data_IF_653503139284
#
_entry.id   IF_653503139284
#
_cell.length_a   1.000
_cell.length_b   1.000
_cell.length_c   1.000
_cell.angle_alpha   90.00
_cell.angle_beta   90.00
_cell.angle_gamma   90.00
#
_symmetry.space_group_name_H-M   'P 1'
#
loop_
_entity.id
_entity.type
_entity.pdbx_description
1 polymer ?
#
# COMPACT_ATOMS: atom_id res chain seq x y z
N UNK A 1 45.01 -7.63 -58.10
CA UNK A 1 43.61 -6.74 -58.23
C UNK A 1 42.77 -6.68 -56.73
N UNK A 2 43.07 -6.46 -56.33
CA UNK A 2 41.73 -6.03 -55.03
C UNK A 2 42.46 -4.56 -53.92
N UNK A 3 41.78 -3.70 -54.52
CA UNK A 3 42.44 -2.12 -54.27
C UNK A 3 42.58 -1.90 -52.68
N UNK A 4 43.31 -1.42 -52.23
CA UNK A 4 43.17 -0.54 -51.30
C UNK A 4 43.94 0.71 -51.32
N UNK A 5 43.00 1.54 -50.93
CA UNK A 5 43.68 3.39 -50.94
C UNK A 5 42.70 4.14 -49.92
N UNK A 6 43.27 4.35 -48.57
CA UNK A 6 42.67 5.73 -47.74
C UNK A 6 42.57 6.75 -48.62
N UNK A 7 41.48 7.38 -48.44
CA UNK A 7 41.28 8.78 -48.57
C UNK A 7 40.32 9.59 -47.60
N UNK A 8 41.16 10.36 -46.30
CA UNK A 8 40.64 10.86 -45.71
C UNK A 8 40.35 12.17 -45.67
N UNK A 9 38.76 12.74 -46.23
CA UNK A 9 38.78 14.37 -46.19
C UNK A 9 37.15 14.88 -45.59
N UNK A 10 36.92 15.37 -44.37
CA UNK A 10 35.69 15.59 -43.86
C UNK A 10 36.25 16.68 -43.30
N UNK A 11 35.84 18.61 -43.64
CA UNK A 11 36.44 19.43 -43.05
C UNK A 11 34.87 19.74 -41.95
N UNK A 12 35.07 20.46 -40.44
CA UNK A 12 33.82 20.90 -40.33
C UNK A 12 33.99 21.16 -38.54
N UNK A 13 34.12 22.36 -38.19
CA UNK A 13 33.64 23.55 -37.80
C UNK A 13 34.04 23.36 -35.74
N UNK A 14 34.55 23.64 -35.11
CA UNK A 14 34.65 24.23 -33.69
C UNK A 14 33.28 24.40 -33.79
N UNK A 15 32.99 23.44 -32.02
CA UNK A 15 31.46 23.62 -31.92
C UNK A 15 32.13 24.73 -30.71
N UNK A 16 30.79 26.06 -30.44
CA UNK A 16 30.85 27.23 -29.37
C UNK A 16 30.39 26.26 -28.40
N UNK A 17 31.05 26.52 -26.95
CA UNK A 17 30.93 26.13 -25.68
C UNK A 17 29.81 26.49 -24.88
N UNK A 18 28.55 27.05 -25.66
CA UNK A 18 27.18 27.05 -25.15
C UNK A 18 26.35 26.82 -25.49
N UNK A 19 26.62 24.94 -25.61
CA UNK A 19 25.24 24.34 -25.77
C UNK A 19 24.92 23.53 -24.48
N UNK A 20 25.80 23.82 -23.42
CA UNK A 20 24.75 23.80 -21.87
C UNK A 20 24.27 24.27 -21.13
N UNK A 21 23.08 24.78 -21.69
CA UNK A 21 22.03 25.36 -20.71
C UNK A 21 20.88 24.90 -21.65
N UNK A 22 20.08 23.59 -21.49
CA UNK A 22 18.69 23.56 -22.04
C UNK A 22 18.24 21.70 -21.93
N UNK A 23 18.74 21.54 -20.75
CA UNK A 23 18.60 19.80 -20.45
C UNK A 23 18.35 19.48 -19.09
N UNK A 24 17.63 20.58 -18.12
CA UNK A 24 16.93 20.33 -17.19
C UNK A 24 15.84 18.94 -17.43
N UNK A 25 15.73 18.40 -18.09
CA UNK A 25 15.17 16.89 -18.32
C UNK A 25 14.00 16.98 -16.48
N UNK A 26 13.11 17.36 -17.25
CA UNK A 26 12.19 16.79 -16.14
C UNK A 26 12.46 15.01 -15.38
N UNK A 27 12.86 15.32 -14.25
CA UNK A 27 13.30 13.95 -13.32
C UNK A 27 11.69 13.45 -13.48
N UNK A 28 11.47 12.92 -13.89
CA UNK A 28 10.34 11.37 -13.84
C UNK A 28 10.58 10.93 -12.88
N UNK A 29 10.74 10.98 -11.40
CA UNK A 29 11.22 9.68 -10.72
C UNK A 29 9.91 9.28 -10.72
N UNK A 30 9.98 8.26 -11.61
CA UNK A 30 8.84 6.86 -11.83
C UNK A 30 9.31 6.28 -10.41
N UNK A 31 9.15 6.39 -9.05
CA UNK A 31 9.57 6.22 -7.96
C UNK A 31 9.09 4.65 -7.60
N UNK A 32 10.21 3.98 -8.13
CA UNK A 32 9.96 2.17 -7.64
C UNK A 32 10.13 2.55 -5.96
N UNK A 33 8.90 2.92 -5.83
CA UNK A 33 8.32 2.96 -4.07
C UNK A 33 8.42 1.51 -3.48
N UNK A 34 9.56 1.41 -2.98
CA UNK A 34 10.42 -0.20 -2.30
C UNK A 34 10.24 0.38 -0.82
N UNK A 35 9.62 1.31 -0.85
CA UNK A 35 8.99 1.61 0.58
C UNK A 35 7.35 1.46 1.54
N UNK A 36 7.85 0.80 2.12
CA UNK A 36 6.18 -0.25 3.00
C UNK A 36 5.58 1.06 3.46
N UNK A 37 4.64 1.09 3.62
CA UNK A 37 3.72 2.01 4.13
C UNK A 37 3.38 1.53 5.35
N UNK A 38 4.47 2.76 6.79
CA UNK A 38 4.14 2.34 7.98
C UNK A 38 2.94 2.63 8.83
N UNK A 39 2.74 2.10 9.72
CA UNK A 39 1.38 2.75 10.53
C UNK A 39 1.51 3.85 10.93
N UNK A 40 2.79 4.47 11.43
CA UNK A 40 3.38 5.67 11.74
C UNK A 40 2.66 6.56 10.32
N UNK A 41 2.63 6.50 9.08
CA UNK A 41 2.34 7.04 7.52
C UNK A 41 0.89 7.29 7.49
N UNK A 42 0.16 6.49 8.66
CA UNK A 42 -1.63 6.17 8.39
C UNK A 42 -1.89 7.22 9.86
N UNK A 43 -0.84 7.58 10.36
CA UNK A 43 -1.22 8.55 11.70
C UNK A 43 -2.35 9.67 10.95
N UNK A 44 -3.28 9.88 12.12
CA UNK A 44 -3.92 11.05 11.31
C UNK A 44 -3.61 12.71 11.53
N UNK A 45 -2.56 12.95 11.88
CA UNK A 45 -2.57 14.45 11.55
C UNK A 45 -2.18 14.40 10.14
N UNK A 46 -1.83 13.75 9.43
CA UNK A 46 -1.85 14.04 7.70
C UNK A 46 -2.94 14.13 6.70
N UNK A 47 -3.79 13.16 7.73
CA UNK A 47 -4.75 12.59 6.94
C UNK A 47 -5.98 13.24 6.95
N UNK A 48 -6.91 13.75 8.14
CA UNK A 48 -7.89 14.56 9.08
C UNK A 48 -7.41 15.26 8.65
N UNK A 49 -7.05 16.22 8.77
CA UNK A 49 -6.57 18.18 9.19
C UNK A 49 -6.23 18.90 7.91
N UNK A 50 -7.12 18.71 7.03
CA UNK A 50 -7.09 19.90 5.89
C UNK A 50 -6.47 19.35 4.19
N UNK A 51 -6.34 18.41 4.23
CA UNK A 51 -5.96 17.73 2.86
C UNK A 51 -6.30 17.32 1.95
N UNK A 52 -6.82 15.91 2.68
CA UNK A 52 -7.31 14.81 2.05
C UNK A 52 -8.81 14.34 2.03
N UNK A 53 -9.01 14.97 3.39
CA UNK A 53 -10.86 14.65 3.68
C UNK A 53 -11.96 15.05 3.43
N UNK A 54 -11.51 16.31 2.46
CA UNK A 54 -12.68 17.37 1.90
C UNK A 54 -12.67 17.86 -0.04
N UNK A 55 -11.54 17.38 0.01
CA UNK A 55 -11.37 17.74 -1.58
C UNK A 55 -9.90 16.65 -2.33
N UNK A 56 -9.10 16.59 -1.86
CA UNK A 56 -7.71 16.29 -2.10
C UNK A 56 -7.60 14.97 -2.84
N UNK A 57 -9.10 14.27 -2.35
CA UNK A 57 -9.56 13.07 -3.11
C UNK A 57 -10.02 13.40 -4.19
N UNK A 58 -9.79 14.18 -5.02
CA UNK A 58 -10.78 14.33 -6.54
C UNK A 58 -9.39 14.89 -7.84
N UNK A 59 -9.62 14.18 -8.86
CA UNK A 59 -8.12 14.36 -9.51
C UNK A 59 -7.97 16.31 -9.95
N UNK A 60 -9.02 16.78 -9.43
CA UNK A 60 -9.32 18.34 -9.24
C UNK A 60 -8.26 18.64 -7.76
N UNK A 61 -8.49 17.66 -6.80
CA UNK A 61 -7.41 17.79 -6.16
C UNK A 61 -6.40 18.33 -5.52
N UNK A 62 -5.38 17.37 -6.47
CA UNK A 62 -4.43 17.18 -6.28
C UNK A 62 -3.55 18.54 -7.02
N UNK A 63 -4.27 19.32 -8.01
CA UNK A 63 -4.02 20.76 -8.49
C UNK A 63 -4.70 21.92 -7.42
N UNK A 64 -5.26 22.06 -6.39
CA UNK A 64 -5.28 22.56 -5.52
C UNK A 64 -4.39 23.33 -4.47
N UNK A 65 -4.40 24.56 -4.11
CA UNK A 65 -3.68 25.11 -3.49
C UNK A 65 -3.47 24.50 -1.86
N UNK A 66 -4.38 24.13 -1.53
CA UNK A 66 -4.95 22.92 -0.10
C UNK A 66 -4.05 21.94 0.00
N UNK A 67 -3.80 21.20 -1.35
CA UNK A 67 -3.20 20.23 -1.81
C UNK A 67 -1.37 19.98 -1.70
N UNK A 68 -1.54 21.26 -2.35
CA UNK A 68 0.00 22.20 -2.09
C UNK A 68 0.20 22.06 -0.79
N UNK A 69 -0.04 22.77 -0.33
CA UNK A 69 0.36 23.25 1.11
C UNK A 69 0.58 21.87 2.01
N UNK A 70 -0.60 21.11 2.13
CA UNK A 70 -0.33 19.34 2.79
C UNK A 70 0.56 19.15 2.10
N UNK A 71 1.07 18.66 0.79
CA UNK A 71 2.51 17.88 0.52
C UNK A 71 3.33 18.57 0.40
N UNK A 72 3.63 20.12 1.09
CA UNK A 72 4.89 20.67 1.07
C UNK A 72 5.10 20.53 2.74
N UNK A 73 3.93 20.47 3.65
CA UNK A 73 4.57 20.19 4.95
C UNK A 73 4.76 19.01 5.20
N UNK A 74 4.02 17.60 4.49
CA UNK A 74 4.62 16.53 4.69
C UNK A 74 5.64 16.20 3.47
N UNK A 75 6.80 16.87 2.88
CA UNK A 75 7.23 16.04 1.99
C UNK A 75 7.90 14.71 1.83
N UNK A 76 8.07 14.72 3.24
CA UNK A 76 9.29 12.95 3.89
C UNK A 76 8.43 12.55 3.99
N UNK A 77 7.06 12.45 3.35
CA UNK A 77 6.33 11.22 3.65
C UNK A 77 4.66 11.12 2.78
N UNK A 78 4.41 12.24 2.64
CA UNK A 78 2.74 12.46 1.20
C UNK A 78 3.50 11.79 -0.11
N UNK A 79 4.94 11.63 -0.46
CA UNK A 79 4.99 10.77 -2.00
C UNK A 79 5.08 9.52 -1.96
N UNK A 80 5.02 8.64 -0.89
CA UNK A 80 4.53 7.53 -0.47
C UNK A 80 3.45 7.02 -0.30
N UNK A 81 2.79 7.97 0.39
CA UNK A 81 1.15 7.77 0.62
C UNK A 81 0.49 8.34 -0.14
N UNK A 82 0.99 8.73 -1.25
CA UNK A 82 0.19 9.46 -2.51
C UNK A 82 0.41 8.02 -3.48
N UNK A 83 1.63 7.07 -3.36
CA UNK A 83 2.04 6.21 -4.31
C UNK A 83 0.96 4.82 -3.89
N UNK A 84 0.80 5.13 -2.21
CA UNK A 84 0.05 3.67 -2.20
C UNK A 84 -1.93 3.94 -2.12
N UNK A 85 -2.11 5.64 -1.96
CA UNK A 85 -3.43 5.97 -2.36
C UNK A 85 -3.50 5.63 -3.94
N UNK A 86 -2.66 5.95 -4.54
CA UNK A 86 -3.03 5.82 -6.20
C UNK A 86 -3.22 3.95 -6.70
N UNK A 87 -2.15 3.56 -5.74
CA UNK A 87 -2.35 2.22 -6.33
C UNK A 87 -3.02 0.97 -5.31
N UNK A 88 -3.63 2.07 -4.59
CA UNK A 88 -5.37 1.41 -4.07
C UNK A 88 -6.44 2.10 -5.26
N UNK A 89 -6.26 3.37 -5.27
CA UNK A 89 -8.03 3.68 -6.17
C UNK A 89 -8.00 3.77 -7.57
N UNK A 90 -6.78 4.00 -8.21
CA UNK A 90 -6.44 3.67 -9.79
C UNK A 90 -6.60 2.81 -10.40
N UNK A 91 -7.22 2.09 -11.09
CA UNK A 91 -6.74 1.14 -12.02
C UNK A 91 -5.44 0.82 -12.56
N UNK A 92 -5.04 -0.13 -12.63
CA UNK A 92 -4.45 -0.90 -13.88
C UNK A 92 -3.52 -0.34 -14.82
N UNK A 93 -2.73 0.22 -15.16
CA UNK A 93 -2.37 0.52 -17.06
C UNK A 93 -2.72 2.50 -16.54
N UNK A 94 -2.93 2.78 -15.77
CA UNK A 94 -3.31 4.13 -15.47
C UNK A 94 -2.29 5.19 -14.29
N UNK A 95 -2.01 6.14 -14.88
CA UNK A 95 -1.12 7.31 -13.56
C UNK A 95 -1.86 8.36 -13.30
N UNK A 96 -1.09 9.00 -11.71
CA UNK A 96 -1.49 10.18 -11.40
C UNK A 96 -0.28 11.16 -11.03
N UNK A 97 -0.24 12.45 -12.05
CA UNK A 97 0.96 13.25 -11.81
C UNK A 97 0.76 14.32 -10.90
N UNK A 98 1.62 15.25 -10.07
CA UNK A 98 1.84 15.73 -9.47
C UNK A 98 3.05 16.51 -9.68
N UNK A 99 2.76 18.31 -9.84
CA UNK A 99 3.98 18.95 -9.46
C UNK A 99 4.07 19.81 -8.67
N UNK A 100 4.56 19.76 -7.47
CA UNK A 100 4.77 20.22 -6.40
C UNK A 100 5.48 22.07 -6.57
N UNK A 101 4.45 22.78 -6.59
CA UNK A 101 4.99 24.69 -6.72
C UNK A 101 5.54 25.21 -5.69
N UNK A 102 5.97 24.42 -4.77
CA UNK A 102 7.50 24.39 -3.85
C UNK A 102 8.17 24.22 -4.47
N UNK A 103 8.75 23.21 -5.00
CA UNK A 103 9.80 22.65 -5.31
C UNK A 103 10.11 22.83 -6.82
N UNK A 104 8.71 22.80 -7.48
CA UNK A 104 8.65 22.78 -8.75
C UNK A 104 9.00 20.97 -9.51
N UNK A 105 9.50 19.72 -8.46
CA UNK A 105 9.22 18.42 -8.56
C UNK A 105 7.86 18.28 -9.12
N UNK A 106 8.49 16.97 -9.86
CA UNK A 106 7.40 16.34 -10.46
C UNK A 106 7.13 15.24 -9.81
N UNK A 107 6.02 14.34 -9.64
CA UNK A 107 5.81 13.29 -8.89
C UNK A 107 4.68 12.18 -9.77
N UNK A 108 4.87 11.03 -10.37
CA UNK A 108 4.33 10.31 -11.02
C UNK A 108 4.09 8.78 -10.36
N UNK A 109 3.02 8.47 -10.16
CA UNK A 109 2.33 7.40 -9.11
C UNK A 109 1.09 6.84 -10.22
N UNK A 110 1.42 4.67 -9.98
CA UNK A 110 0.90 3.92 -11.11
C UNK A 110 0.15 3.53 -10.16
N UNK A 111 -1.12 3.45 -10.76
CA UNK A 111 -2.53 2.73 -10.67
C UNK A 111 -2.55 0.90 -10.50
N UNK A 112 -3.27 0.42 -9.55
CA UNK A 112 -3.06 -1.38 -9.42
C UNK A 112 -4.76 -1.60 -9.24
N UNK A 113 -5.20 -1.60 -8.37
CA UNK A 113 -6.47 -2.40 -7.76
C UNK A 113 -8.26 -1.39 -8.62
N UNK A 114 -7.79 -0.31 -8.92
CA UNK A 114 -9.34 0.53 -9.23
C UNK A 114 -10.00 0.55 -8.00
N UNK A 115 -10.07 0.37 -7.07
CA UNK A 115 -10.74 0.70 -5.94
C UNK A 115 -11.91 1.70 -5.91
N UNK A 116 -11.16 2.62 -6.77
CA UNK A 116 -12.68 4.31 -6.44
C UNK A 116 -12.48 4.41 -7.76
N UNK A 117 -13.47 4.21 -8.87
CA UNK A 117 -13.60 4.55 -10.14
C UNK A 117 -13.81 6.22 -9.82
N UNK A 118 -14.98 6.63 -9.38
CA UNK A 118 -15.48 7.45 -9.17
C UNK A 118 -14.60 8.75 -8.94
N UNK A 119 -13.75 8.39 -8.38
CA UNK A 119 -12.77 9.10 -8.00
C UNK A 119 -11.34 9.57 -9.13
N UNK A 120 -10.93 8.17 -9.69
CA UNK A 120 -10.03 8.30 -10.76
C UNK A 120 -10.42 9.00 -12.24
N UNK A 121 -12.09 9.12 -12.17
CA UNK A 121 -12.58 9.71 -13.54
C UNK A 121 -12.58 11.13 -12.83
N UNK A 122 -12.12 11.64 -11.54
CA UNK A 122 -12.23 12.85 -11.69
C UNK A 122 -13.04 13.75 -10.49
N UNK A 123 -14.20 12.85 -10.25
CA UNK A 123 -15.62 13.12 -9.07
C UNK A 123 -14.79 13.37 -7.60
N UNK A 124 -15.48 13.90 -6.80
CA UNK A 124 -15.20 13.65 -5.30
C UNK A 124 -15.81 11.83 -5.02
N UNK A 125 -14.64 11.65 -4.30
CA UNK A 125 -14.33 10.14 -3.82
C UNK A 125 -16.19 10.66 -2.99
N UNK A 126 -16.49 9.01 -3.12
CA UNK A 126 -17.61 8.73 -2.36
C UNK A 126 -17.35 7.73 -1.08
N UNK A 127 -18.34 8.03 -0.10
CA UNK A 127 -17.75 7.35 1.35
C UNK A 127 -17.75 6.01 0.55
N UNK A 128 -18.25 5.14 0.11
CA UNK A 128 -17.79 4.03 -0.11
C UNK A 128 -16.50 3.66 -1.00
N UNK A 129 -16.09 4.65 -1.43
CA UNK A 129 -14.33 4.39 -2.31
C UNK A 129 -13.86 5.16 -1.13
N UNK A 130 -14.30 6.14 -0.55
CA UNK A 130 -13.03 6.28 1.04
C UNK A 130 -13.08 5.17 1.78
N UNK A 131 -14.01 4.56 2.08
CA UNK A 131 -13.93 3.34 2.92
C UNK A 131 -12.95 1.79 2.04
N UNK A 132 -13.11 2.23 0.77
CA UNK A 132 -12.49 0.69 0.09
C UNK A 132 -11.06 0.79 0.14
N UNK A 133 -10.83 2.58 -0.60
CA UNK A 133 -9.57 3.17 -0.08
C UNK A 133 -8.16 2.78 1.31
N UNK A 134 -9.39 3.25 1.98
CA UNK A 134 -9.01 2.70 3.92
C UNK A 134 -8.87 1.76 4.17
N UNK A 135 -9.50 0.80 3.82
CA UNK A 135 -9.65 -0.68 3.94
C UNK A 135 -7.94 -1.16 2.74
N UNK A 136 -7.41 -0.71 2.06
CA UNK A 136 -6.53 -1.01 0.98
C UNK A 136 -5.43 -0.40 1.67
N UNK A 137 -5.30 1.12 2.16
CA UNK A 137 -3.82 1.08 3.02
C UNK A 137 -3.93 0.76 4.43
N UNK A 138 -4.82 0.12 4.73
CA UNK A 138 -4.59 -0.77 6.33
C UNK A 138 -4.34 -2.46 5.55
N UNK A 139 -4.33 -2.67 4.44
CA UNK A 139 -3.95 -3.97 4.64
C UNK A 139 -2.54 -3.87 3.85
N UNK A 140 -1.89 -2.39 3.24
CA UNK A 140 -0.39 -2.40 3.08
C UNK A 140 0.10 -1.72 4.14
N UNK A 141 -0.51 -1.65 5.19
CA UNK A 141 0.31 -0.80 6.47
C UNK A 141 0.99 -2.02 6.83
N UNK A 142 2.58 -1.64 7.29
CA UNK A 142 3.36 -2.71 8.01
C UNK A 142 4.29 -2.02 9.04
N UNK A 143 3.93 -2.35 9.88
CA UNK A 143 4.96 -1.85 11.43
C UNK A 143 6.80 -1.60 10.91
N UNK A 144 6.80 -2.69 10.45
CA UNK A 144 8.59 -2.38 9.46
C UNK A 144 8.60 -1.54 8.53
N UNK A 145 7.72 -0.69 7.90
CA UNK A 145 7.93 -0.21 6.36
C UNK A 145 8.69 -0.88 5.79
N UNK A 146 8.47 -2.75 5.56
CA UNK A 146 8.55 -3.08 4.75
C UNK A 146 7.42 -3.18 3.73
N UNK A 147 8.01 -3.28 2.29
CA UNK A 147 6.96 -3.53 1.06
C UNK A 147 7.31 -5.14 0.98
N UNK A 148 5.96 -6.14 1.29
CA UNK A 148 5.73 -7.45 0.79
C UNK A 148 4.71 -6.78 -0.12
N UNK A 149 4.69 -8.73 -0.97
CA UNK A 149 3.78 -9.05 -2.13
C UNK A 149 2.46 -9.57 -1.26
N UNK A 150 1.21 -9.09 -1.60
CA UNK A 150 -0.07 -9.28 -0.93
C UNK A 150 -0.86 -9.73 -2.35
N UNK A 151 -1.69 -10.60 -2.40
CA UNK A 151 -3.03 -11.08 -2.96
C UNK A 151 -4.26 -10.43 -2.19
N UNK A 152 -4.68 -9.05 -3.01
CA UNK A 152 -5.37 -8.44 -2.26
C UNK A 152 -7.02 -8.62 -3.18
N UNK A 153 -7.67 -8.96 -2.32
CA UNK A 153 -9.13 -9.96 -2.63
C UNK A 153 -10.09 -8.87 -2.31
N UNK A 154 -11.45 -9.06 -2.95
CA UNK A 154 -12.13 -7.82 -2.35
C UNK A 154 -13.28 -7.62 -3.49
N UNK A 155 -13.71 -6.50 -3.61
CA UNK A 155 -14.64 -5.69 -4.20
C UNK A 155 -14.18 -3.82 -4.20
N UNK A 156 -14.42 -3.29 -5.64
CA UNK A 156 -14.16 -2.12 -5.97
C UNK A 156 -15.61 -1.62 -4.96
N UNK A 157 -15.59 0.06 -5.26
CA UNK A 157 -16.84 0.33 -4.76
C UNK A 157 -18.07 0.49 -5.41
N UNK A 158 -18.17 0.18 -6.44
CA UNK A 158 -19.28 -0.03 -7.46
C UNK A 158 -19.78 -1.74 -7.29
N UNK A 159 -18.60 -2.77 -6.78
CA UNK A 159 -19.28 -3.95 -6.28
C UNK A 159 -18.75 -4.86 -7.25
N UNK A 160 -17.62 -4.24 -8.14
CA UNK A 160 -16.92 -5.04 -9.70
C UNK A 160 -15.95 -5.65 -8.71
N UNK A 161 -15.80 -7.54 -8.81
CA UNK A 161 -15.02 -7.78 -7.89
C UNK A 161 -13.37 -7.57 -8.42
N UNK A 162 -12.37 -7.25 -7.76
CA UNK A 162 -11.36 -7.12 -8.10
C UNK A 162 -10.59 -8.85 -8.33
N UNK A 163 -10.16 -8.68 -9.70
CA UNK A 163 -9.62 -9.89 -10.65
C UNK A 163 -8.30 -10.91 -10.05
N UNK A 164 -8.69 -12.02 -9.71
CA UNK A 164 -7.37 -12.87 -9.15
C UNK A 164 -7.28 -14.14 -10.08
N UNK A 165 -6.69 -14.85 -9.90
CA UNK A 165 -5.96 -16.23 -11.03
C UNK A 165 -6.22 -17.22 -9.58
N UNK A 166 -5.67 -18.64 -10.43
CA UNK A 166 -5.90 -19.63 -9.74
C UNK A 166 -4.23 -19.97 -9.17
N UNK A 167 -3.85 -19.24 -10.09
CA UNK A 167 -2.14 -19.16 -9.47
C UNK A 167 -1.59 -17.84 -8.31
N UNK A 168 -2.63 -17.13 -8.71
CA UNK A 168 -2.22 -16.23 -7.66
C UNK A 168 -2.77 -16.53 -6.05
N UNK A 169 -3.95 -17.69 -6.01
CA UNK A 169 -4.03 -18.44 -4.96
C UNK A 169 -3.29 -19.30 -4.15
N UNK A 170 -2.94 -19.69 -5.46
CA UNK A 170 -1.10 -20.56 -5.24
C UNK A 170 -0.62 -20.30 -4.70
N UNK A 171 -0.15 -19.65 -5.27
CA UNK A 171 0.88 -18.33 -4.59
C UNK A 171 1.22 -18.18 -3.01
N UNK A 172 0.25 -17.25 -3.07
CA UNK A 172 -0.60 -16.39 -1.98
C UNK A 172 -1.56 -17.63 -1.34
N UNK A 173 -1.28 -18.69 -0.72
CA UNK A 173 -2.20 -19.49 -0.32
C UNK A 173 -2.70 -19.37 1.44
N UNK A 174 -1.63 -18.34 2.05
CA UNK A 174 -1.59 -18.26 3.53
C UNK A 174 -2.82 -17.20 3.33
N UNK A 175 -3.49 -17.33 4.15
CA UNK A 175 -4.80 -16.54 4.14
C UNK A 175 -4.56 -15.53 5.77
N UNK A 176 -4.58 -14.26 5.78
CA UNK A 176 -3.80 -13.61 6.34
C UNK A 176 -5.18 -12.63 7.41
N UNK A 177 -5.79 -11.68 6.79
CA UNK A 177 -6.59 -10.87 7.31
C UNK A 177 -7.51 -10.16 6.65
N UNK A 178 -8.78 -9.68 7.22
CA UNK A 178 -9.78 -8.63 6.30
C UNK A 178 -9.69 -7.68 6.96
N UNK A 179 -9.33 -6.17 6.23
CA UNK A 179 -9.38 -4.52 7.28
C UNK A 179 -10.58 -3.61 6.26
N UNK A 180 -10.94 -3.33 7.00
CA UNK A 180 -11.86 -2.29 7.02
C UNK A 180 -12.33 -1.15 7.42
N UNK A 181 -13.11 -0.11 7.30
CA UNK A 181 -12.82 1.12 7.93
C UNK A 181 -13.09 2.14 7.06
N UNK A 182 -13.10 3.23 8.08
CA UNK A 182 -13.05 5.12 7.59
C UNK A 182 -11.99 5.83 7.66
N UNK A 183 -10.57 6.19 7.39
CA UNK A 183 -9.58 7.00 7.90
C UNK A 183 -9.86 8.46 7.61
N UNK A 184 -11.01 8.83 6.40
CA UNK A 184 -11.51 10.25 6.67
C UNK A 184 -12.57 10.93 7.50
N UNK A 185 -13.28 9.63 8.52
CA UNK A 185 -13.88 10.12 9.36
C UNK A 185 -13.18 10.09 11.00
N UNK A 186 -14.24 9.45 11.77
CA UNK A 186 -14.05 9.48 13.30
C UNK A 186 -14.01 7.94 13.14
N UNK A 187 -14.61 7.14 12.38
CA UNK A 187 -14.74 5.66 12.36
C UNK A 187 -13.83 4.95 12.42
N UNK A 188 -12.50 5.44 12.12
CA UNK A 188 -10.79 4.68 12.34
C UNK A 188 -11.09 3.40 11.29
N UNK A 189 -9.64 2.79 11.62
CA UNK A 189 -9.38 1.27 10.38
C UNK A 189 -9.25 0.07 11.46
N UNK A 190 -9.47 -0.99 10.68
CA UNK A 190 -10.37 -2.06 11.72
C UNK A 190 -9.77 -3.52 11.04
N UNK A 191 -9.02 -4.11 11.51
CA UNK A 191 -8.22 -5.72 10.96
C UNK A 191 -8.89 -6.56 11.83
N UNK A 192 -9.22 -8.09 11.23
CA UNK A 192 -9.12 -9.13 11.64
C UNK A 192 -8.61 -10.42 10.86
N UNK A 193 -8.46 -11.54 11.86
CA UNK A 193 -7.51 -12.80 11.30
C UNK A 193 -8.46 -13.19 10.84
N UNK A 194 -8.44 -13.64 9.18
CA UNK A 194 -8.75 -15.16 8.61
C UNK A 194 -8.48 -16.39 8.64
N UNK A 195 -7.92 -16.92 9.56
CA UNK A 195 -7.35 -17.71 10.20
C UNK A 195 -7.11 -17.34 11.89
N UNK A 196 -6.78 -18.78 12.19
CA UNK A 196 -6.45 -18.89 13.82
C UNK A 196 -4.76 -19.18 13.19
N UNK A 197 -3.51 -17.93 14.33
CA UNK A 197 -2.51 -18.29 13.89
C UNK A 197 -1.92 -19.00 15.63
N UNK A 198 -1.11 -19.89 15.45
CA UNK A 198 -0.48 -20.19 16.47
C UNK A 198 0.35 -19.18 17.52
N UNK A 199 0.72 -19.73 18.55
CA UNK A 199 1.35 -18.43 19.33
C UNK A 199 3.34 -18.63 18.81
N UNK A 200 3.38 -19.73 18.17
CA UNK A 200 4.80 -19.47 17.68
C UNK A 200 4.99 -18.93 15.82
N UNK A 201 4.07 -18.59 15.56
CA UNK A 201 3.91 -17.56 14.29
C UNK A 201 4.24 -16.26 14.34
N UNK A 202 4.66 -15.90 13.40
CA UNK A 202 5.01 -14.75 13.37
C UNK A 202 4.81 -13.89 12.11
N UNK A 203 4.77 -12.98 12.01
CA UNK A 203 5.68 -11.87 10.43
C UNK A 203 5.14 -10.55 10.57
N UNK A 204 5.73 -9.91 9.23
CA UNK A 204 6.23 -8.47 9.79
C UNK A 204 5.02 -7.82 9.56
N UNK A 205 3.62 -8.59 9.51
CA UNK A 205 2.65 -7.75 9.44
C UNK A 205 1.54 -8.31 10.28
N UNK A 206 2.07 -7.18 11.36
CA UNK A 206 1.59 -7.45 12.62
C UNK A 206 -0.27 -7.48 12.83
N UNK A 207 -0.20 -6.55 12.13
CA UNK A 207 -2.07 -5.97 12.56
C UNK A 207 -2.82 -7.08 11.50
N UNK A 208 -2.73 -7.64 10.80
CA UNK A 208 -3.64 -8.78 10.48
C UNK A 208 -3.50 -10.15 11.57
N UNK A 209 -2.14 -9.91 12.14
CA UNK A 209 -1.84 -10.98 13.37
C UNK A 209 -1.59 -11.22 14.61
N UNK A 210 -1.45 -9.96 15.31
CA UNK A 210 -1.14 -10.41 16.76
C UNK A 210 -2.22 -10.45 17.71
N UNK A 211 -2.08 -11.10 18.86
CA UNK A 211 -3.17 -11.26 19.67
C UNK A 211 -2.90 -9.66 20.95
N UNK A 212 -2.23 -9.23 20.81
CA UNK A 212 -1.70 -8.55 21.28
C UNK A 212 -1.94 -6.73 20.64
N UNK A 213 -3.20 -6.29 21.43
CA UNK A 213 -3.89 -5.05 21.20
C UNK A 213 -3.16 -4.10 20.50
N UNK A 214 -1.61 -4.22 21.35
CA UNK A 214 -0.98 -2.83 21.33
C UNK A 214 -0.06 -2.47 20.57
N UNK A 215 -0.04 -3.08 19.39
CA UNK A 215 1.16 -2.22 18.52
C UNK A 215 1.03 -2.30 17.38
N UNK A 216 -0.51 -1.62 16.84
CA UNK A 216 -0.95 -1.77 15.67
C UNK A 216 -1.63 -0.35 15.14
N UNK A 217 -2.37 0.32 16.32
CA UNK A 217 -2.35 1.94 16.49
C UNK A 217 -1.35 2.52 14.74
N UNK A 218 -2.46 3.09 14.14
CA UNK A 218 -4.20 3.19 14.52
C UNK A 218 -5.22 2.49 13.49
N UNK A 219 -4.35 1.16 13.51
CA UNK A 219 -5.37 -0.09 13.11
C UNK A 219 -6.07 -0.77 14.38
N UNK A 220 -7.36 -0.67 14.58
CA UNK A 220 -7.74 -1.33 15.50
C UNK A 220 -7.99 -3.30 15.50
N UNK A 221 -7.34 -3.99 16.27
CA UNK A 221 -7.33 -5.29 15.55
C UNK A 221 -8.63 -6.02 16.14
N UNK A 222 -9.79 -6.79 15.53
CA UNK A 222 -11.42 -6.85 16.39
C UNK A 222 -11.13 -8.69 16.50
N UNK A 223 -10.07 -8.98 16.48
CA UNK A 223 -10.45 -10.43 16.86
C UNK A 223 -10.21 -11.46 15.65
N UNK A 224 -11.42 -12.02 15.50
CA UNK A 224 -11.76 -13.01 13.73
C UNK A 224 -12.57 -12.75 12.53
N UNK A 225 -11.91 -12.81 11.73
CA UNK A 225 -12.98 -12.16 10.41
C UNK A 225 -14.42 -12.67 10.06
N UNK A 226 -14.07 -14.28 10.96
CA UNK A 226 -15.83 -14.42 10.90
C UNK A 226 -16.27 -14.45 11.36
N UNK A 227 -16.47 -13.82 12.34
CA UNK A 227 -17.32 -13.03 13.23
C UNK A 227 -17.59 -11.27 12.59
N UNK A 228 -16.84 -10.58 12.18
CA UNK A 228 -17.48 -9.19 12.10
C UNK A 228 -18.13 -9.15 10.87
N UNK A 229 -17.59 -10.13 9.66
CA UNK A 229 -17.49 -10.11 8.17
C UNK A 229 -18.30 -11.46 7.42
N UNK A 230 -18.72 -10.86 6.53
CA UNK A 230 -19.41 -11.87 5.42
C UNK A 230 -19.14 -11.73 3.92
N UNK A 231 -19.17 -13.22 3.53
CA UNK A 231 -18.93 -13.83 2.15
C UNK A 231 -20.11 -13.06 1.50
N UNK A 232 -20.26 -12.47 0.23
CA UNK A 232 -20.91 -12.24 -0.59
C UNK A 232 -21.89 -13.94 -1.64
N UNK A 233 -20.35 -14.59 -1.31
CA UNK A 233 -20.70 -16.62 -1.80
C UNK A 233 -19.57 -17.02 -1.04
N UNK A 234 -20.17 -18.34 -0.11
CA UNK A 234 -19.09 -18.54 0.55
C UNK A 234 -18.20 -19.74 -0.16
N UNK A 235 -18.07 -20.01 -1.64
CA UNK A 235 -17.06 -20.42 -2.66
C UNK A 235 -15.91 -19.24 -2.78
N UNK A 236 -15.99 -17.97 -2.40
CA UNK A 236 -15.35 -16.98 -2.28
C UNK A 236 -14.04 -17.04 -1.93
N UNK A 237 -13.01 -16.79 -2.21
CA UNK A 237 -11.83 -16.68 -1.30
C UNK A 237 -11.96 -15.37 -0.69
N UNK A 238 -12.75 -14.34 -0.30
CA UNK A 238 -12.47 -12.97 0.34
C UNK A 238 -13.99 -12.90 1.03
N UNK A 239 -14.12 -11.79 2.09
CA UNK A 239 -15.44 -11.45 2.48
C UNK A 239 -15.31 -10.36 1.90
N UNK A 240 -16.54 -9.58 1.80
CA UNK A 240 -17.14 -8.41 0.85
C UNK A 240 -17.31 -7.52 1.97
N UNK A 241 -18.33 -7.46 2.81
CA UNK A 241 -18.42 -6.43 3.98
C UNK A 241 -18.34 -7.25 5.48
N UNK A 242 -17.83 -5.84 5.77
CA UNK A 242 -17.48 -6.10 7.49
C UNK A 242 -18.27 -5.40 8.61
N UNK A 243 -19.41 -5.33 9.72
CA UNK A 243 -19.98 -5.20 10.48
C UNK A 243 -19.07 -4.25 11.69
N UNK A 244 -18.92 -3.45 12.20
CA UNK A 244 -18.22 -2.76 13.70
C UNK A 244 -19.23 -1.89 13.89
N UNK A 245 -19.37 -1.63 15.43
CA UNK A 245 -20.29 -0.33 15.82
C UNK A 245 -21.40 0.02 15.26
N UNK A 246 -22.01 -1.44 14.86
CA UNK A 246 -23.07 -0.75 13.72
C UNK A 246 -23.40 -0.34 12.95
N UNK A 247 -22.10 -0.14 12.18
CA UNK A 247 -21.69 0.49 10.43
C UNK A 247 -21.07 -0.41 9.89
N UNK A 248 -21.50 -0.79 8.80
CA UNK A 248 -21.11 -2.01 7.87
C UNK A 248 -20.26 -1.06 6.41
N UNK A 249 -19.06 -1.99 6.38
CA UNK A 249 -18.06 -1.17 5.54
C UNK A 249 -17.39 -2.20 4.24
N UNK A 250 -17.51 -2.07 3.30
CA UNK A 250 -16.90 -2.77 2.32
C UNK A 250 -15.44 -3.89 2.92
N UNK A 251 -15.20 -4.71 2.56
CA UNK A 251 -14.03 -5.60 3.08
C UNK A 251 -12.91 -5.49 2.03
N UNK A 252 -11.72 -5.56 2.22
CA UNK A 252 -10.75 -6.31 1.73
C UNK A 252 -10.05 -7.85 2.60
N UNK A 253 -9.64 -8.70 1.56
CA UNK A 253 -9.00 -9.86 2.22
C UNK A 253 -8.00 -9.84 1.69
N UNK A 254 -6.82 -10.19 2.73
CA UNK A 254 -5.18 -10.62 2.41
C UNK A 254 -4.71 -11.86 2.33
N UNK A 255 -4.02 -12.19 1.37
CA UNK A 255 -3.44 -13.58 1.64
C UNK A 255 -2.22 -13.22 1.40
N UNK A 256 -1.27 -14.05 1.95
CA UNK A 256 0.29 -13.77 1.77
C UNK A 256 0.98 -15.20 1.32
N UNK A 257 2.17 -15.71 0.59
CA UNK A 257 3.05 -15.94 0.76
C UNK A 257 3.05 -16.66 2.14
N UNK A 258 3.10 -18.34 1.85
CA UNK A 258 3.87 -19.10 3.05
C UNK A 258 4.87 -18.55 3.89
N UNK A 259 6.03 -18.17 3.12
CA UNK A 259 7.10 -17.56 3.17
C UNK A 259 6.94 -16.36 3.85
N UNK A 260 6.09 -15.78 3.96
CA UNK A 260 6.42 -14.46 4.93
C UNK A 260 5.41 -14.22 6.23
N UNK A 261 5.17 -16.22 6.76
CA UNK A 261 4.81 -16.20 7.79
C UNK A 261 5.90 -17.41 8.16
N UNK A 262 6.46 -16.88 9.61
CA UNK A 262 7.88 -17.20 10.54
C UNK A 262 7.45 -18.42 11.07
N UNK A 263 7.84 -18.96 11.64
CA UNK A 263 8.19 -19.80 13.00
C UNK A 263 9.29 -20.14 13.81
N UNK A 264 9.02 -19.74 15.03
CA UNK A 264 9.90 -20.25 16.01
C UNK A 264 9.63 -22.13 15.91
N UNK A 265 11.53 -22.37 15.52
CA UNK A 265 11.30 -23.71 15.83
C UNK A 265 12.11 -23.86 13.78
N UNK A 266 11.57 -22.82 13.00
CA UNK A 266 12.58 -23.56 11.58
C UNK A 266 13.65 -23.24 11.53
N UNK A 267 14.61 -22.61 12.77
CA UNK A 267 15.71 -22.62 12.73
C UNK A 267 16.74 -21.80 11.96
N UNK A 268 15.74 -20.38 11.93
CA UNK A 268 16.59 -18.72 11.33
C UNK A 268 15.56 -17.86 12.72
N UNK A 269 16.36 -17.08 13.47
CA UNK A 269 15.59 -16.36 14.19
C UNK A 269 15.22 -14.95 13.60
N UNK A 270 14.31 -14.92 13.17
CA UNK A 270 13.79 -14.12 12.52
C UNK A 270 13.61 -12.77 13.09
N UNK A 271 13.79 -11.71 12.73
CA UNK A 271 13.19 -10.33 13.41
C UNK A 271 12.26 -10.24 14.07
N UNK A 272 11.32 -10.70 13.93
CA UNK A 272 9.45 -10.33 14.16
C UNK A 272 9.62 -11.56 15.58
N UNK A 273 10.98 -12.86 15.83
CA UNK A 273 11.10 -12.76 16.60
C UNK A 273 12.18 -12.54 18.23
N UNK A 274 11.79 -13.07 19.07
CA UNK A 274 12.46 -12.51 20.51
C UNK A 274 13.13 -13.89 21.23
N UNK A 275 14.32 -13.57 21.39
CA UNK A 275 15.46 -14.88 22.34
C UNK A 275 14.52 -15.17 23.72
N UNK A 276 14.10 -16.45 24.43
CA UNK A 276 14.02 -16.61 25.30
C UNK A 276 13.19 -18.09 25.86
N UNK A 277 12.52 -18.62 26.63
CA UNK A 277 13.34 -19.79 27.03
C UNK A 277 11.95 -20.66 26.28
N UNK A 278 10.73 -20.14 25.85
CA UNK A 278 9.85 -20.86 25.02
C UNK A 278 9.97 -21.63 23.70
N UNK A 279 8.54 -21.77 23.26
CA UNK A 279 8.51 -21.91 21.67
C UNK A 279 7.40 -20.96 20.87
N UNK A 280 7.22 -19.54 21.47
CA UNK A 280 6.36 -18.36 21.04
C UNK A 280 7.36 -18.01 20.11
N UNK A 281 6.72 -17.34 18.99
CA UNK A 281 7.59 -16.30 18.34
C UNK A 281 8.52 -15.09 19.54
N UNK A 282 7.16 -14.29 20.75
CA UNK A 282 7.91 -13.60 21.51
C UNK A 282 8.63 -14.29 22.41
N UNK A 283 9.40 -15.93 22.35
CA UNK A 283 10.27 -16.52 23.44
C UNK A 283 10.39 -17.59 22.72
N UNK A 284 11.95 -17.37 21.57
CA UNK A 284 11.31 -18.69 20.53
C UNK A 284 13.08 -18.79 21.29
N UNK A 285 13.50 -20.23 22.20
CA UNK A 285 14.80 -20.63 22.34
C UNK A 285 14.75 -21.12 21.32
N UNK A 286 13.98 -21.96 19.97
CA UNK A 286 15.03 -22.99 18.88
C UNK A 286 15.77 -22.06 18.40
N UNK A 287 15.09 -20.74 18.19
CA UNK A 287 15.91 -20.26 16.76
C UNK A 287 16.61 -18.88 17.52
N UNK A 288 16.33 -18.22 18.36
CA UNK A 288 16.67 -16.80 18.70
C UNK A 288 17.94 -17.45 20.46
N UNK A 289 17.78 -18.15 20.48
CA UNK A 289 18.48 -18.63 21.95
C UNK A 289 17.85 -17.92 23.11
N UNK A 290 18.26 -18.72 24.44
CA UNK A 290 17.85 -17.86 25.53
C UNK A 290 17.76 -16.43 26.23
#
# INVERSE_FOLDING_TARGET
MTGALLALVGCGGAMPEDALEADLAAVDQAQQVNNGLSTNGLSTNGLSTNGLSTNGLSTNGLSTNGFNDWFSQNGDTAPTLMAYIVKCAVPEGQTRTFQSTATGTKYTWQGSLGLAPGWASGKPATVTEQQAVSACLAAHANKFGLHIELSVLGRTAEGAAIPYSAEELSQFSAKEACFFGNLFTTDGLFAARDRDFSAAESSTRACGLTLKADTCAPITNLGSCAQFCIKGDPSQPYYTQCTYNGKTYPALTTRVKPTELYRCGDGVCQFTERAGSGTTADSCRADCGA
#
